data_IF_729369866419
#
_entry.id   IF_729369866419
#
_cell.length_a   1.000
_cell.length_b   1.000
_cell.length_c   1.000
_cell.angle_alpha   90.00
_cell.angle_beta   90.00
_cell.angle_gamma   90.00
#
_symmetry.space_group_name_H-M   'P 1'
#
loop_
_entity.id
_entity.type
_entity.pdbx_description
1 polymer ?
#
# COMPACT_ATOMS: atom_id res chain seq x y z
N UNK A 1 8.00 14.02 18.03
CA UNK A 1 7.55 12.52 17.82
C UNK A 1 5.69 13.12 17.19
N UNK A 2 5.42 12.97 16.22
CA UNK A 2 4.77 13.55 15.33
C UNK A 2 4.22 12.03 14.83
N UNK A 3 3.13 11.32 14.73
CA UNK A 3 2.62 10.14 14.86
C UNK A 3 1.20 10.65 13.46
N UNK A 4 1.38 10.26 12.24
CA UNK A 4 0.27 9.75 11.75
C UNK A 4 -0.49 8.73 11.69
N UNK A 5 -2.16 8.53 11.95
CA UNK A 5 -2.41 7.41 12.21
C UNK A 5 -3.67 6.70 11.46
N UNK A 6 -3.55 7.82 10.46
CA UNK A 6 -4.49 8.05 9.30
C UNK A 6 -3.63 8.09 8.09
N UNK A 7 -2.53 6.77 7.65
CA UNK A 7 -2.29 6.41 6.23
C UNK A 7 -2.74 5.41 5.65
N UNK A 8 -2.28 5.34 4.21
CA UNK A 8 -2.80 4.60 3.63
C UNK A 8 -1.26 3.57 2.63
N UNK A 9 -1.20 2.76 2.32
CA UNK A 9 -0.52 1.69 1.56
C UNK A 9 -1.68 0.70 0.47
N UNK A 10 -0.70 0.36 -0.69
CA UNK A 10 -0.64 -0.80 -0.85
C UNK A 10 0.13 -1.69 -1.49
N UNK A 11 0.23 -2.85 -0.21
CA UNK A 11 0.77 -3.96 -0.76
C UNK A 11 1.59 -4.46 -1.76
N UNK A 12 3.07 -4.43 -2.71
CA UNK A 12 3.07 -5.08 -3.87
C UNK A 12 2.53 -6.52 -4.05
N UNK A 13 2.23 -7.29 -3.10
CA UNK A 13 1.91 -8.45 -3.16
C UNK A 13 0.63 -8.73 -3.17
N UNK A 14 -0.39 -7.63 -2.88
CA UNK A 14 -1.49 -6.84 -3.13
C UNK A 14 -2.04 -6.15 -4.69
N UNK A 15 -0.94 -5.52 -5.05
CA UNK A 15 -0.88 -5.04 -6.53
C UNK A 15 -0.91 -6.39 -7.24
N UNK A 16 0.04 -7.20 -7.19
CA UNK A 16 0.22 -8.02 -8.04
C UNK A 16 -0.49 -9.28 -8.44
N UNK A 17 -1.53 -9.79 -7.47
CA UNK A 17 -2.42 -10.44 -7.24
C UNK A 17 -3.56 -9.70 -7.58
N UNK A 18 -4.27 -8.63 -7.80
CA UNK A 18 -4.89 -8.31 -8.13
C UNK A 18 -4.87 -7.79 -10.10
N UNK A 19 -3.45 -7.68 -10.81
CA UNK A 19 -2.99 -7.53 -11.85
C UNK A 19 -3.01 -9.12 -12.63
N UNK A 20 -3.50 -10.00 -11.93
CA UNK A 20 -4.09 -11.21 -12.26
C UNK A 20 -5.34 -11.39 -12.73
N UNK A 21 -6.47 -10.53 -12.46
CA UNK A 21 -7.39 -10.24 -13.33
C UNK A 21 -8.73 -10.88 -12.67
N UNK A 22 -8.53 -11.59 -11.81
CA UNK A 22 -9.16 -12.56 -11.25
C UNK A 22 -10.07 -11.79 -10.21
N UNK A 23 -10.30 -10.26 -9.76
CA UNK A 23 -10.65 -10.04 -8.80
C UNK A 23 -11.54 -8.19 -9.51
N UNK A 24 -12.63 -8.11 -8.65
CA UNK A 24 -13.25 -6.75 -8.88
C UNK A 24 -12.51 -5.87 -9.10
N UNK A 25 -11.48 -5.19 -8.11
CA UNK A 25 -10.67 -4.89 -8.42
C UNK A 25 -9.61 -4.72 -9.51
N UNK A 26 -9.57 -3.66 -10.36
CA UNK A 26 -8.70 -4.04 -11.74
C UNK A 26 -7.22 -2.96 -11.63
N UNK A 27 -5.86 -3.45 -11.63
CA UNK A 27 -4.66 -2.68 -11.73
C UNK A 27 -4.91 -2.30 -13.36
N UNK A 28 -4.63 -1.30 -13.28
CA UNK A 28 -4.17 -0.68 -15.25
C UNK A 28 -3.06 0.29 -14.66
N UNK A 29 -2.22 0.38 -16.25
CA UNK A 29 -1.39 1.93 -16.51
C UNK A 29 -2.47 2.83 -17.27
N UNK A 30 -1.74 3.93 -16.95
CA UNK A 30 -2.36 4.97 -18.08
C UNK A 30 -1.56 4.96 -19.02
N UNK A 31 -2.39 5.74 -19.89
CA UNK A 31 -1.28 6.50 -20.90
C UNK A 31 0.44 7.04 -20.59
N UNK A 32 0.62 7.57 -19.21
CA UNK A 32 2.46 7.95 -18.97
C UNK A 32 2.38 6.94 -17.94
N UNK A 33 2.05 5.68 -18.18
CA UNK A 33 2.60 4.64 -17.32
C UNK A 33 2.35 4.79 -16.00
N UNK A 34 1.09 5.73 -15.28
CA UNK A 34 1.02 5.72 -14.02
C UNK A 34 -0.40 4.47 -13.55
N UNK A 35 0.04 3.65 -12.18
CA UNK A 35 -0.94 2.69 -11.94
C UNK A 35 -2.46 3.24 -11.66
N UNK A 36 -3.59 2.77 -11.79
CA UNK A 36 -4.52 3.41 -11.41
C UNK A 36 -5.22 1.62 -10.73
N UNK A 37 -6.14 1.86 -9.67
CA UNK A 37 -6.97 0.90 -9.53
C UNK A 37 -8.10 1.17 -9.51
N UNK A 38 -8.61 0.50 -10.09
CA UNK A 38 -10.34 0.84 -10.87
C UNK A 38 -11.08 -0.14 -9.84
N UNK A 39 -12.17 0.44 -8.73
CA UNK A 39 -13.20 -0.42 -8.77
C UNK A 39 -14.69 -0.34 -8.64
N UNK A 40 -15.71 -0.26 -9.44
CA UNK A 40 -17.19 -0.23 -8.89
C UNK A 40 -17.63 1.50 -9.64
N UNK A 41 -17.32 1.83 -10.51
CA UNK A 41 -16.72 3.46 -10.79
C UNK A 41 -16.16 4.34 -10.62
N UNK A 42 -15.73 4.41 -9.83
CA UNK A 42 -14.09 5.33 -9.30
C UNK A 42 -12.81 4.70 -9.67
N UNK A 43 -11.79 5.31 -8.90
CA UNK A 43 -10.58 4.83 -9.35
C UNK A 43 -9.22 5.34 -8.24
N UNK A 44 -7.92 4.61 -7.71
CA UNK A 44 -7.38 5.60 -7.30
C UNK A 44 -6.13 5.70 -8.20
N UNK A 45 -5.33 6.59 -7.77
CA UNK A 45 -3.87 6.80 -8.55
C UNK A 45 -2.84 6.50 -8.00
N UNK A 46 -2.12 5.31 -7.88
CA UNK A 46 -1.23 4.62 -7.33
C UNK A 46 0.07 5.04 -7.37
N UNK A 47 -0.15 6.49 -6.11
CA UNK A 47 2.06 7.07 -6.46
C UNK A 47 2.69 6.25 -5.46
N UNK A 48 4.19 6.01 -5.83
CA UNK A 48 4.95 5.52 -4.70
C UNK A 48 5.14 5.72 -3.91
N UNK A 49 4.94 6.51 -3.04
CA UNK A 49 4.80 6.48 -1.15
C UNK A 49 3.50 5.21 -0.85
N UNK A 50 2.83 4.65 -2.01
CA UNK A 50 1.59 3.90 -1.69
C UNK A 50 2.68 2.77 -1.65
N UNK A 51 3.91 2.27 -2.29
CA UNK A 51 4.44 0.71 -2.34
C UNK A 51 5.52 0.63 -2.10
N UNK A 52 5.83 1.91 -2.40
CA UNK A 52 7.68 1.85 -2.02
C UNK A 52 8.09 2.62 -0.74
N UNK A 53 8.79 1.92 0.00
CA UNK A 53 8.71 2.37 1.20
C UNK A 53 9.68 3.48 1.64
N UNK A 54 11.05 3.72 0.21
CA UNK A 54 11.99 4.64 0.15
C UNK A 54 11.21 5.95 0.25
N UNK A 55 10.33 5.83 -1.15
CA UNK A 55 9.56 7.49 -1.66
C UNK A 55 8.57 7.75 -0.04
N UNK A 56 8.63 6.64 0.58
CA UNK A 56 7.56 7.02 1.74
C UNK A 56 8.18 7.42 2.77
N UNK A 57 9.69 7.06 3.13
CA UNK A 57 10.25 7.79 4.27
C UNK A 57 10.30 8.95 3.76
N UNK A 58 11.11 9.34 2.62
CA UNK A 58 11.14 10.56 1.89
C UNK A 58 9.87 11.63 2.17
N UNK A 59 9.33 11.07 1.70
CA UNK A 59 7.95 12.10 2.42
C UNK A 59 7.70 12.07 3.56
N UNK A 60 7.65 11.35 4.53
CA UNK A 60 7.61 11.22 6.07
C UNK A 60 8.64 12.61 6.69
N UNK A 61 9.78 12.65 6.11
CA UNK A 61 10.94 13.08 6.82
C UNK A 61 10.46 14.24 5.88
N UNK A 62 9.98 14.98 4.58
CA UNK A 62 9.72 15.98 4.21
C UNK A 62 8.24 16.74 5.19
N UNK A 63 7.31 15.98 5.53
CA UNK A 63 6.08 16.37 6.53
C UNK A 63 6.48 16.72 7.77
N UNK A 64 7.85 15.84 8.43
CA UNK A 64 8.15 15.68 9.68
C UNK A 64 7.47 14.69 10.23
N UNK A 65 7.13 14.00 9.94
CA UNK A 65 6.16 12.89 10.18
C UNK A 65 7.11 12.23 11.31
N UNK A 66 6.93 11.56 12.50
CA UNK A 66 7.77 10.14 13.33
C UNK A 66 7.57 8.78 12.85
N UNK A 67 6.79 8.80 12.56
CA UNK A 67 6.11 7.06 12.71
C UNK A 67 4.80 7.17 11.94
N UNK A 68 4.64 6.58 11.01
CA UNK A 68 2.78 6.15 10.52
C UNK A 68 2.17 4.61 11.16
N UNK A 69 0.97 4.48 11.55
CA UNK A 69 -0.32 3.42 11.21
C UNK A 69 -0.67 3.39 10.12
N UNK A 70 -0.13 2.09 9.24
CA UNK A 70 -0.27 2.06 7.74
C UNK A 70 -2.07 1.50 7.86
N UNK A 71 -2.90 1.07 7.07
CA UNK A 71 -4.17 0.37 6.39
C UNK A 71 -3.96 0.76 5.08
N UNK A 72 -4.57 -0.80 4.80
CA UNK A 72 -4.92 -1.10 3.48
C UNK A 72 -6.12 0.50 3.13
N UNK A 73 -5.27 0.29 1.66
CA UNK A 73 -6.15 1.77 0.75
C UNK A 73 -7.30 0.93 0.20
N UNK A 74 -8.23 2.15 -0.09
CA UNK A 74 -9.67 1.41 -0.38
C UNK A 74 -9.16 0.85 -1.78
N UNK A 75 -10.31 -0.19 -2.52
CA UNK A 75 -11.21 -1.15 -2.42
C UNK A 75 -10.98 -2.19 -0.90
N UNK A 76 -9.58 -2.08 -0.55
CA UNK A 76 -8.94 -3.55 0.15
C UNK A 76 -9.85 -4.84 -0.58
N UNK A 77 -10.29 -5.15 0.37
CA UNK A 77 -10.95 -6.47 -0.03
C UNK A 77 -12.79 -6.76 -0.25
N UNK A 78 -12.81 -5.39 0.60
CA UNK A 78 -14.65 -5.33 0.81
C UNK A 78 -15.61 -5.80 -0.83
N UNK A 79 -15.02 -5.39 -1.74
CA UNK A 79 -15.35 -5.25 -2.70
C UNK A 79 -15.88 -7.16 -3.57
N UNK A 80 -15.01 -7.78 -3.20
CA UNK A 80 -14.54 -8.89 -3.29
C UNK A 80 -16.15 -9.90 -2.87
N UNK A 81 -16.41 -10.76 -3.65
CA UNK A 81 -17.07 -12.05 -3.28
C UNK A 81 -16.17 -12.62 -2.23
N UNK A 82 -16.80 -13.28 -1.17
CA UNK A 82 -16.30 -13.61 0.03
C UNK A 82 -15.23 -14.32 0.11
N UNK A 83 -15.09 -15.42 -0.72
CA UNK A 83 -14.00 -16.58 -1.23
C UNK A 83 -12.95 -16.00 -1.87
N UNK A 84 -13.29 -14.89 -2.52
CA UNK A 84 -11.91 -14.24 -3.29
C UNK A 84 -11.21 -13.41 -2.43
N UNK A 85 -11.66 -12.58 -1.23
CA UNK A 85 -11.75 -11.33 -0.58
C UNK A 85 -10.57 -12.02 0.33
N UNK A 86 -10.87 -13.26 1.14
CA UNK A 86 -9.85 -14.00 2.10
C UNK A 86 -8.87 -14.15 1.08
N UNK A 87 -8.33 -14.87 -0.04
CA UNK A 87 -7.80 -15.28 -0.72
C UNK A 87 -6.53 -14.22 -1.16
N UNK A 88 -7.72 -12.79 -1.39
CA UNK A 88 -6.57 -11.57 -1.33
C UNK A 88 -5.83 -11.02 0.11
N UNK A 89 -6.84 -11.19 1.24
CA UNK A 89 -6.29 -10.54 1.97
C UNK A 89 -4.91 -11.44 2.44
N UNK A 90 -4.96 -12.93 1.95
CA UNK A 90 -3.53 -13.22 2.46
C UNK A 90 -2.55 -12.94 2.07
N UNK A 91 -2.54 -12.08 0.88
CA UNK A 91 -1.63 -11.55 0.36
C UNK A 91 -0.85 -9.67 0.72
N UNK A 92 -2.09 -9.13 1.67
CA UNK A 92 -1.90 -8.20 2.60
C UNK A 92 -0.85 -8.43 3.45
N UNK A 93 -1.36 -9.63 4.65
CA UNK A 93 -0.99 -9.93 5.81
C UNK A 93 0.03 -11.37 5.49
N UNK A 94 1.03 -10.98 5.15
CA UNK A 94 2.14 -11.84 5.37
C UNK A 94 3.00 -11.67 5.89
N UNK A 95 3.61 -12.18 6.66
CA UNK A 95 4.93 -12.33 7.94
C UNK A 95 5.98 -12.90 7.17
N UNK A 96 6.20 -13.11 5.95
CA UNK A 96 7.50 -13.49 4.77
C UNK A 96 8.27 -12.82 3.60
N UNK A 97 7.67 -11.29 3.93
CA UNK A 97 8.87 -10.36 3.97
C UNK A 97 9.71 -9.69 4.77
N UNK A 98 10.83 -9.78 5.04
CA UNK A 98 11.86 -9.35 5.70
C UNK A 98 11.87 -7.87 5.83
N UNK A 99 11.16 -7.00 5.68
CA UNK A 99 11.21 -5.77 5.14
C UNK A 99 10.31 -4.83 5.87
N UNK A 100 8.98 -5.34 6.89
CA UNK A 100 7.81 -5.06 6.77
C UNK A 100 8.02 -3.84 8.60
N UNK A 101 9.02 -4.33 9.17
CA UNK A 101 9.49 -3.13 10.10
C UNK A 101 10.43 -2.12 9.78
N UNK A 102 10.51 -1.13 9.14
CA UNK A 102 11.33 -0.36 8.78
C UNK A 102 11.17 0.31 10.09
N UNK A 103 12.72 0.04 11.37
CA UNK A 103 12.52 0.49 12.15
C UNK A 103 13.47 1.90 11.78
N UNK A 104 13.40 2.99 11.53
CA UNK A 104 14.69 3.85 11.12
C UNK A 104 15.65 3.93 12.62
N UNK A 105 16.71 3.59 12.50
CA UNK A 105 17.76 3.10 13.30
C UNK A 105 18.38 5.13 13.09
N UNK A 106 18.10 5.69 13.85
CA UNK A 106 18.66 7.41 13.95
C UNK A 106 20.34 7.09 14.91
N UNK A 107 21.66 7.19 13.93
CA UNK A 107 22.68 7.30 14.96
C UNK A 107 22.49 8.39 16.15
N UNK A 108 22.53 7.60 17.05
CA UNK A 108 23.08 8.74 18.59
C UNK A 108 23.98 9.17 18.01
N UNK A 109 24.43 10.66 17.64
CA UNK A 109 25.59 11.27 17.74
C UNK A 109 26.01 11.63 19.18
N UNK A 110 27.16 10.74 19.37
CA UNK A 110 27.26 11.03 20.86
C UNK A 110 28.34 12.30 20.84
#
# INVERSE_FOLDING_TARGET
MIIDFHNHLYPQAYLAELEKGNSRAVVERDRNGRMRLINAGDYNIIVDGHYLPEARLEAMDAAGVDMQILTLTTPGVHIEPAERGAAVEGWVITPNHPHSILRPTRPTTG
#
